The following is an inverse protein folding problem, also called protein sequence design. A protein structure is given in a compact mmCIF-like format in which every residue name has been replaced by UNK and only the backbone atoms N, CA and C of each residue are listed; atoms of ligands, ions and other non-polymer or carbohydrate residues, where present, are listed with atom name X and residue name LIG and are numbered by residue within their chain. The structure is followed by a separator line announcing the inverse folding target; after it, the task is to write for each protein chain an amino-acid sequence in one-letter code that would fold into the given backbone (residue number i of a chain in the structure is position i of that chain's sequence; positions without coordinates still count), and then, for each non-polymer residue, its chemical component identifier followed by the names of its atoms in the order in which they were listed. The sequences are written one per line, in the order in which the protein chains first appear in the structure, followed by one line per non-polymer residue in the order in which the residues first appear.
data_IF_191197167051
#
_entry.id   IF_191197167051
#
_cell.length_a   1.000
_cell.length_b   1.000
_cell.length_c   1.000
_cell.angle_alpha   90.00
_cell.angle_beta   90.00
_cell.angle_gamma   90.00
#
_symmetry.space_group_name_H-M   'P 1'
#
loop_
_entity.id
_entity.type
_entity.pdbx_description
1 polymer ?
#
# COMPACT_ATOMS: atom_id res chain seq x y z
N UNK A 1 29.09 -8.44 15.02
CA UNK A 1 28.46 -8.71 13.18
C UNK A 1 28.84 -7.52 12.88
N UNK A 2 29.74 -7.19 11.89
CA UNK A 2 29.74 -6.23 11.07
C UNK A 2 29.10 -6.36 10.15
N UNK A 3 28.51 -4.39 10.24
CA UNK A 3 27.85 -3.96 8.80
C UNK A 3 28.10 -3.43 7.63
N UNK A 4 27.85 -4.00 6.91
CA UNK A 4 28.50 -3.52 5.73
C UNK A 4 26.87 -3.15 4.89
N UNK A 5 27.18 -1.63 3.99
CA UNK A 5 26.44 -1.18 3.24
C UNK A 5 25.95 -1.91 2.12
N UNK A 6 25.04 -2.26 1.84
CA UNK A 6 25.17 -3.07 0.48
C UNK A 6 23.86 -1.93 -0.33
N UNK A 7 23.47 -1.15 -0.09
CA UNK A 7 22.42 -0.08 -1.08
C UNK A 7 22.13 0.79 0.00
N UNK A 8 21.18 1.68 -0.82
CA UNK A 8 20.26 2.85 -0.38
C UNK A 8 18.48 2.79 -0.73
N UNK A 9 17.92 3.20 0.35
CA UNK A 9 16.48 3.50 -0.15
C UNK A 9 16.21 4.51 -0.90
N UNK A 10 15.97 4.30 -2.47
CA UNK A 10 15.88 5.24 -3.48
C UNK A 10 14.32 5.87 -2.99
N UNK A 11 12.71 5.05 -3.37
CA UNK A 11 12.18 5.54 -3.13
C UNK A 11 10.82 4.78 -2.27
N UNK A 12 10.11 5.48 -1.81
CA UNK A 12 9.29 4.89 -0.81
C UNK A 12 7.41 4.79 -1.15
N UNK A 13 6.77 3.82 -1.52
CA UNK A 13 5.91 3.84 -1.67
C UNK A 13 4.96 3.16 -0.84
N UNK A 14 3.82 3.40 -0.39
CA UNK A 14 2.29 2.89 -0.02
C UNK A 14 1.01 2.92 -0.89
N UNK A 15 0.63 1.90 -0.82
CA UNK A 15 -1.05 1.96 -1.16
C UNK A 15 -1.74 1.57 -0.26
N UNK A 16 -2.70 2.48 0.63
CA UNK A 16 -3.54 2.87 1.34
C UNK A 16 -4.85 1.76 1.70
N UNK A 17 -5.52 1.91 -0.03
CA UNK A 17 -6.75 1.10 -0.35
C UNK A 17 -6.24 0.21 -1.31
N UNK A 18 -6.39 -1.57 -1.02
CA UNK A 18 -5.86 -2.84 -1.89
C UNK A 18 -6.55 -2.26 -3.04
N UNK A 19 -5.65 -2.99 -4.12
CA UNK A 19 -6.04 -2.69 -5.61
C UNK A 19 -6.26 -1.01 -6.15
N UNK A 20 -5.44 0.22 -4.88
CA UNK A 20 -5.59 1.40 -5.77
C UNK A 20 -4.10 1.84 -6.50
N UNK A 21 -4.51 3.05 -6.64
CA UNK A 21 -2.54 3.51 -6.76
C UNK A 21 -2.06 3.88 -5.35
N UNK A 22 -0.65 3.97 -5.72
CA UNK A 22 0.37 3.92 -4.48
C UNK A 22 0.84 5.57 -4.42
N UNK A 23 0.27 5.76 -3.24
CA UNK A 23 1.29 7.09 -2.95
C UNK A 23 2.84 6.90 -2.39
N UNK A 24 3.85 8.43 -3.39
CA UNK A 24 5.05 8.43 -3.16
C UNK A 24 5.22 9.21 -1.56
N UNK A 25 6.18 8.78 -1.02
CA UNK A 25 6.66 9.15 0.61
C UNK A 25 7.87 9.54 0.68
N UNK A 26 7.86 10.34 1.59
CA UNK A 26 9.42 11.13 1.98
C UNK A 26 10.10 9.84 3.24
N UNK A 27 9.08 9.40 4.26
CA UNK A 27 9.23 9.02 5.33
C UNK A 27 8.29 7.66 5.44
N UNK A 28 8.07 6.55 6.19
CA UNK A 28 7.16 5.71 6.67
C UNK A 28 7.53 5.21 8.00
N UNK A 29 6.70 4.79 8.53
CA UNK A 29 7.02 4.24 10.20
C UNK A 29 6.91 2.61 9.18
N UNK A 30 8.00 1.55 10.06
CA UNK A 30 7.74 0.36 10.34
C UNK A 30 7.25 -0.55 11.70
N UNK A 31 6.08 -0.96 11.44
CA UNK A 31 5.60 -1.45 12.58
C UNK A 31 5.45 -2.71 12.31
N UNK A 32 4.87 -4.08 13.06
CA UNK A 32 4.44 -5.61 13.55
C UNK A 32 3.93 -5.98 12.27
N UNK A 33 3.28 -4.96 11.75
CA UNK A 33 2.28 -5.74 10.15
C UNK A 33 3.23 -5.49 8.86
N UNK A 34 4.34 -4.51 8.97
CA UNK A 34 4.69 -4.18 8.20
C UNK A 34 5.12 -2.71 8.13
N UNK A 35 4.61 -2.09 6.77
CA UNK A 35 4.58 -0.39 6.59
C UNK A 35 3.25 0.30 7.06
N UNK A 36 3.55 0.83 8.00
CA UNK A 36 2.54 1.54 8.56
C UNK A 36 1.62 2.08 7.37
N UNK A 37 0.39 2.33 7.51
CA UNK A 37 -0.63 2.56 6.87
C UNK A 37 -0.78 1.71 5.49
N UNK A 38 0.31 1.03 5.58
CA UNK A 38 -0.05 -0.11 3.94
C UNK A 38 -1.45 -1.03 3.94
N UNK A 39 -1.96 -0.46 2.92
CA UNK A 39 -3.03 -1.76 2.84
C UNK A 39 -4.35 -1.53 3.89
N UNK A 40 -4.47 -0.73 4.82
CA UNK A 40 -5.04 -0.53 5.69
C UNK A 40 -7.19 -0.66 5.68
N UNK A 41 -6.84 -0.44 4.14
CA UNK A 41 -8.57 -0.48 4.07
C UNK A 41 -8.20 -1.26 2.66
N UNK A 42 -9.42 -2.37 2.64
CA UNK A 42 -10.22 -3.25 1.83
C UNK A 42 -11.30 -3.39 1.42
N UNK A 43 -11.75 -2.55 -0.05
CA UNK A 43 -12.79 -2.80 -0.53
C UNK A 43 -13.66 -3.54 -0.57
N UNK A 44 -14.89 -4.33 -0.28
CA UNK A 44 -15.94 -4.91 -0.27
C UNK A 44 -17.36 -4.94 -1.30
N UNK A 45 -18.01 -6.16 -1.28
CA UNK A 45 -18.99 -5.68 -1.95
C UNK A 45 -20.50 -5.24 -0.90
N UNK A 46 -21.61 -5.87 -1.25
CA UNK A 46 -22.72 -5.39 -0.11
C UNK A 46 -22.77 -6.28 0.71
N UNK A 47 -22.11 -7.69 0.06
CA UNK A 47 -22.57 -9.19 0.42
C UNK A 47 -20.58 -9.07 1.68
N UNK A 48 -20.06 -8.32 1.85
CA UNK A 48 -18.80 -8.09 2.63
C UNK A 48 -17.92 -8.83 1.65
N UNK A 49 -17.62 -9.45 0.66
CA UNK A 49 -16.60 -10.36 -0.03
C UNK A 49 -15.75 -9.35 -0.34
N UNK A 50 -14.75 -9.37 -0.18
CA UNK A 50 -13.67 -8.34 -0.71
C UNK A 50 -12.90 -8.45 -1.88
N UNK A 51 -13.06 -7.10 -2.85
CA UNK A 51 -12.24 -7.23 -3.58
C UNK A 51 -11.45 -7.97 -4.38
N UNK A 52 -10.98 -8.41 -5.39
CA UNK A 52 -10.02 -8.98 -5.81
C UNK A 52 -9.40 -8.17 -7.37
N UNK A 53 -8.39 -8.24 -7.14
CA UNK A 53 -7.75 -7.23 -8.83
C UNK A 53 -8.17 -7.92 -10.03
N UNK A 54 -8.71 -9.15 -10.40
CA UNK A 54 -9.20 -9.53 -11.45
C UNK A 54 -10.77 -9.29 -11.39
N UNK A 55 -11.30 -8.95 -10.64
CA UNK A 55 -12.66 -8.58 -10.53
C UNK A 55 -12.91 -6.70 -10.81
N UNK A 56 -11.82 -6.55 -9.83
CA UNK A 56 -12.06 -5.19 -9.75
C UNK A 56 -10.99 -4.08 -10.60
N UNK A 57 -10.64 -4.27 -11.49
CA UNK A 57 -9.40 -3.89 -12.49
C UNK A 57 -9.34 -2.46 -12.38
N UNK A 58 -10.17 -1.25 -12.47
CA UNK A 58 -10.94 -0.47 -12.52
C UNK A 58 -10.07 0.58 -11.56
N UNK A 59 -10.03 -0.36 -9.99
CA UNK A 59 -9.28 0.11 -8.81
C UNK A 59 -7.97 1.18 -9.25
N UNK A 60 -7.00 -0.13 -10.12
CA UNK A 60 -6.06 0.56 -10.46
C UNK A 60 -6.02 1.61 -10.56
N UNK A 61 -6.83 2.65 -11.26
CA UNK A 61 -6.71 3.79 -11.89
C UNK A 61 -7.13 4.99 -10.88
N UNK A 62 -7.58 4.44 -9.71
CA UNK A 62 -7.88 5.02 -8.72
C UNK A 62 -7.51 5.73 -7.05
N UNK A 63 -6.85 6.91 -7.38
CA UNK A 63 -5.97 6.82 -5.90
C UNK A 63 -6.95 7.40 -4.24
N UNK A 64 -6.36 6.78 -3.84
CA UNK A 64 -6.85 7.12 -2.09
C UNK A 64 -6.75 8.68 -2.10
N UNK A 65 -7.96 9.07 -1.21
CA UNK A 65 -8.14 11.02 -1.03
C UNK A 65 -6.67 10.65 0.38
N UNK A 66 -5.73 11.97 -0.25
CA UNK A 66 -5.02 12.20 0.83
C UNK A 66 -5.87 12.50 1.91
N UNK A 67 -4.92 12.40 2.95
CA UNK A 67 -5.89 12.55 4.52
C UNK A 67 -5.03 13.77 4.53
#
# INVERSE_FOLDING_TARGET
METCQIGAVHDLFRYPVKFMQRERLHAVDIDAHGTGGDRTYAPSDLNGRFATSKKWLTMAGLTAPSK
#
